data_IF_834183359958
#
_entry.id   IF_834183359958
#
_cell.length_a   1.000
_cell.length_b   1.000
_cell.length_c   1.000
_cell.angle_alpha   90.00
_cell.angle_beta   90.00
_cell.angle_gamma   90.00
#
_symmetry.space_group_name_H-M   'P 1'
#
loop_
_entity.id
_entity.type
_entity.pdbx_description
1 polymer ?
#
# COMPACT_ATOMS: atom_id res chain seq x y z
N UNK A 1 -30.16 13.09 12.81
CA UNK A 1 -31.11 13.32 11.50
C UNK A 1 -31.08 13.01 10.21
N UNK A 2 -29.86 13.20 9.59
CA UNK A 2 -29.61 12.40 8.36
C UNK A 2 -29.44 11.03 7.76
N UNK A 3 -29.25 10.26 9.06
CA UNK A 3 -29.72 8.70 8.11
C UNK A 3 -31.13 8.33 7.56
N UNK A 4 -32.27 8.90 8.79
CA UNK A 4 -33.16 8.15 8.27
C UNK A 4 -34.05 9.40 7.70
N UNK A 5 -33.78 10.23 7.28
CA UNK A 5 -33.87 11.53 6.03
C UNK A 5 -33.60 10.66 4.55
N UNK A 6 -32.18 10.16 4.79
CA UNK A 6 -31.53 9.61 3.88
C UNK A 6 -32.84 8.16 2.99
N UNK A 7 -33.12 7.48 3.84
CA UNK A 7 -33.83 5.87 4.16
C UNK A 7 -35.07 6.40 3.82
N UNK A 8 -35.88 7.68 4.20
CA UNK A 8 -36.85 8.24 3.58
C UNK A 8 -36.56 8.36 2.02
N UNK A 9 -35.92 9.11 1.82
CA UNK A 9 -35.71 9.43 0.18
C UNK A 9 -35.13 8.60 -0.58
N UNK A 10 -34.34 7.15 0.11
CA UNK A 10 -33.94 6.26 -0.74
C UNK A 10 -35.69 5.31 -1.09
N UNK A 11 -36.44 4.92 -0.17
CA UNK A 11 -37.75 4.35 -0.02
C UNK A 11 -38.26 5.12 -1.57
N UNK A 12 -38.67 6.53 -0.80
CA UNK A 12 -39.38 6.82 -2.63
C UNK A 12 -39.00 6.59 -4.06
N UNK A 13 -37.81 6.78 -3.61
CA UNK A 13 -36.90 6.55 -4.74
C UNK A 13 -36.49 5.10 -6.02
N UNK A 14 -36.88 4.39 -4.93
CA UNK A 14 -37.30 2.67 -4.91
C UNK A 14 -38.46 2.76 -5.72
N UNK A 15 -39.21 3.49 -5.23
CA UNK A 15 -40.66 3.61 -5.59
C UNK A 15 -41.04 3.90 -7.22
N UNK A 16 -40.22 4.84 -7.78
CA UNK A 16 -39.64 5.19 -9.03
C UNK A 16 -39.00 4.82 -9.27
N UNK A 17 -38.71 3.37 -9.05
CA UNK A 17 -37.23 2.36 -9.97
C UNK A 17 -36.02 2.71 -9.63
N UNK A 18 -35.62 4.12 -9.16
CA UNK A 18 -34.47 3.83 -8.68
C UNK A 18 -33.94 3.46 -7.48
N UNK A 19 -32.08 3.29 -7.69
CA UNK A 19 -31.35 2.66 -6.66
C UNK A 19 -30.76 3.59 -6.12
N UNK A 20 -30.72 4.14 -4.50
CA UNK A 20 -29.86 4.46 -3.88
C UNK A 20 -28.20 3.53 -3.77
N UNK A 21 -27.22 4.80 -3.85
CA UNK A 21 -26.18 4.05 -3.64
C UNK A 21 -25.75 3.83 -2.18
N UNK A 22 -25.61 4.32 -1.38
CA UNK A 22 -25.16 4.78 0.34
C UNK A 22 -24.96 5.94 0.53
N UNK A 23 -24.26 6.20 1.88
CA UNK A 23 -24.10 7.52 2.84
C UNK A 23 -22.53 7.69 2.69
N UNK A 24 -22.24 8.76 3.36
CA UNK A 24 -21.12 9.07 3.79
C UNK A 24 -21.37 9.36 5.43
N UNK A 25 -20.26 9.34 6.22
CA UNK A 25 -20.05 9.44 8.01
C UNK A 25 -18.76 10.33 7.64
N UNK A 26 -18.95 11.32 8.39
CA UNK A 26 -17.50 12.25 7.90
C UNK A 26 -17.37 13.07 9.62
N UNK A 27 -17.87 12.53 10.53
CA UNK A 27 -17.61 13.23 12.01
C UNK A 27 -18.32 12.14 13.02
N UNK A 28 -17.55 12.42 14.36
CA UNK A 28 -18.24 11.38 15.30
C UNK A 28 -17.32 10.29 15.49
N UNK A 29 -18.13 9.30 16.07
CA UNK A 29 -17.55 7.57 16.32
C UNK A 29 -17.71 7.05 14.93
N UNK A 30 -17.07 7.10 14.37
CA UNK A 30 -17.08 6.40 13.29
C UNK A 30 -17.98 5.04 12.88
N UNK A 31 -17.17 4.24 14.18
CA UNK A 31 -17.24 2.43 14.51
C UNK A 31 -19.08 2.29 14.68
N UNK A 32 -19.48 3.00 15.30
CA UNK A 32 -20.23 2.67 16.41
C UNK A 32 -21.35 3.32 15.20
N UNK A 33 -21.37 4.53 14.14
CA UNK A 33 -22.15 5.35 13.36
C UNK A 33 -22.13 4.21 12.35
N UNK A 34 -21.21 3.54 11.81
CA UNK A 34 -21.46 2.68 10.77
C UNK A 34 -22.30 1.32 11.41
N UNK A 35 -22.13 0.81 12.34
CA UNK A 35 -23.11 -0.24 12.78
C UNK A 35 -24.14 0.12 12.74
N UNK A 36 -24.52 1.00 13.42
CA UNK A 36 -25.95 1.68 13.53
C UNK A 36 -26.59 2.19 12.48
N UNK A 37 -25.90 2.53 11.13
CA UNK A 37 -26.15 2.34 10.09
C UNK A 37 -26.57 1.26 9.68
N UNK A 38 -25.77 0.26 9.33
CA UNK A 38 -25.90 -0.92 8.69
C UNK A 38 -26.99 -1.80 9.36
N UNK A 39 -27.33 -1.22 10.63
CA UNK A 39 -28.65 -2.42 11.43
C UNK A 39 -29.93 -1.32 10.80
N UNK A 40 -30.19 -0.26 10.66
CA UNK A 40 -30.81 0.44 10.40
C UNK A 40 -31.47 -0.01 8.90
N UNK A 41 -30.14 -0.18 8.21
CA UNK A 41 -30.63 -0.85 6.80
C UNK A 41 -31.10 -2.14 6.81
N UNK A 42 -30.64 -2.89 7.30
CA UNK A 42 -31.26 -4.40 7.75
C UNK A 42 -32.26 -4.23 8.29
N UNK A 43 -32.83 -3.35 9.24
CA UNK A 43 -34.20 -3.48 9.25
C UNK A 43 -35.09 -2.91 8.77
N UNK A 44 -34.98 -1.97 7.83
CA UNK A 44 -35.33 -1.46 6.69
C UNK A 44 -35.32 -2.33 5.46
N UNK A 45 -34.17 -2.92 5.15
CA UNK A 45 -34.33 -4.24 4.28
C UNK A 45 -35.48 -5.44 4.52
N UNK A 46 -35.90 -5.53 5.60
CA UNK A 46 -36.43 -6.67 5.92
C UNK A 46 -38.16 -6.25 5.83
N UNK A 47 -38.36 -5.15 6.51
CA UNK A 47 -39.45 -4.52 6.88
C UNK A 47 -40.40 -4.04 5.38
N UNK A 48 -39.44 -3.59 4.65
CA UNK A 48 -39.71 -3.49 3.35
C UNK A 48 -39.58 -4.30 2.02
N UNK A 49 -38.94 -5.71 2.62
CA UNK A 49 -38.60 -6.81 1.39
C UNK A 49 -37.89 -5.86 0.15
N UNK A 50 -37.06 -5.53 0.82
CA UNK A 50 -35.95 -4.53 -0.53
C UNK A 50 -34.21 -5.60 -0.14
N UNK A 51 -34.15 -6.52 -0.70
CA UNK A 51 -32.61 -7.33 0.06
C UNK A 51 -31.16 -6.24 -0.25
N UNK A 52 -31.60 -5.52 -1.59
CA UNK A 52 -30.45 -4.55 -1.97
C UNK A 52 -30.03 -3.19 -0.88
N UNK A 53 -31.00 -2.95 -0.07
CA UNK A 53 -31.45 -1.87 1.08
C UNK A 53 -30.07 -2.06 1.98
N UNK A 54 -29.84 -3.52 2.30
CA UNK A 54 -29.17 -3.69 3.28
C UNK A 54 -27.46 -3.87 3.28
N UNK A 55 -27.51 -3.64 1.57
CA UNK A 55 -26.27 -3.80 0.64
C UNK A 55 -25.68 -2.05 0.78
N UNK A 56 -26.91 -1.15 0.89
CA UNK A 56 -26.31 0.27 0.88
C UNK A 56 -24.91 0.70 1.72
N UNK A 57 -23.69 0.98 0.29
CA UNK A 57 -22.50 1.65 0.64
C UNK A 57 -22.22 2.42 2.18
N UNK A 58 -21.49 2.63 2.91
CA UNK A 58 -21.16 2.94 3.56
C UNK A 58 -19.93 3.51 3.55
N UNK A 59 -19.68 4.77 3.47
CA UNK A 59 -18.54 5.83 3.21
C UNK A 59 -18.14 6.94 4.30
N UNK A 60 -16.71 6.03 4.79
CA UNK A 60 -16.46 7.16 6.07
C UNK A 60 -15.20 8.35 5.55
N UNK A 61 -15.41 8.94 6.14
CA UNK A 61 -13.94 10.29 5.66
C UNK A 61 -13.72 11.24 7.09
N UNK A 62 -12.74 10.89 7.74
CA UNK A 62 -12.65 12.16 8.66
C UNK A 62 -10.86 11.57 9.23
N UNK A 63 -9.69 12.46 8.78
CA UNK A 63 -8.82 12.60 9.02
C UNK A 63 -8.24 11.01 9.55
N UNK A 64 -8.19 9.88 8.15
CA UNK A 64 -7.93 8.82 8.18
C UNK A 64 -6.69 8.52 8.02
N UNK A 65 -6.10 8.12 8.70
CA UNK A 65 -4.83 7.22 8.60
C UNK A 65 -4.79 5.69 8.77
N UNK A 66 -3.75 5.07 8.37
CA UNK A 66 -3.32 3.69 8.89
C UNK A 66 -3.47 3.18 10.22
N UNK A 67 -3.36 4.16 11.11
CA UNK A 67 -3.39 3.64 12.44
C UNK A 67 -5.12 3.80 12.82
N UNK A 68 -5.85 4.65 12.62
CA UNK A 68 -7.40 4.54 12.93
C UNK A 68 -8.37 3.78 12.06
N UNK A 69 -7.71 3.26 10.56
CA UNK A 69 -8.24 2.27 9.99
C UNK A 69 -8.38 0.81 10.95
N UNK A 70 -6.87 0.18 11.85
CA UNK A 70 -6.66 -0.73 12.21
C UNK A 70 -7.63 -0.74 13.87
N UNK A 71 -7.57 0.74 13.77
CA UNK A 71 -8.50 0.45 15.36
C UNK A 71 -9.84 0.36 14.81
N UNK A 72 -10.28 1.49 13.97
CA UNK A 72 -11.63 0.82 13.45
C UNK A 72 -11.80 -0.79 12.82
N UNK A 73 -10.95 -1.42 12.58
CA UNK A 73 -10.75 -3.04 12.10
C UNK A 73 -10.96 -3.92 13.30
N UNK A 74 -10.47 -3.29 14.66
CA UNK A 74 -10.57 -3.66 15.96
C UNK A 74 -12.10 -3.77 16.37
N UNK A 75 -12.78 -2.68 16.11
CA UNK A 75 -13.85 -2.45 16.44
C UNK A 75 -15.33 -2.94 15.85
N UNK A 76 -14.54 -3.87 14.74
CA UNK A 76 -15.48 -4.36 13.78
C UNK A 76 -16.27 -3.47 13.10
N UNK A 77 -16.08 -2.46 12.57
CA UNK A 77 -17.09 -1.06 12.27
C UNK A 77 -17.51 -2.31 10.62
N UNK A 78 -18.56 -1.27 10.20
CA UNK A 78 -19.50 -1.50 8.85
C UNK A 78 -19.28 -0.67 7.93
N UNK A 79 -18.34 -0.10 7.70
CA UNK A 79 -17.68 0.45 6.86
C UNK A 79 -17.26 0.19 5.89
N UNK A 80 -17.93 0.48 4.36
CA UNK A 80 -17.40 -0.27 2.90
C UNK A 80 -15.90 0.38 2.53
N UNK A 81 -16.15 1.80 2.69
CA UNK A 81 -14.87 2.24 1.93
C UNK A 81 -14.54 3.67 2.75
N UNK A 82 -13.33 3.82 2.65
CA UNK A 82 -12.12 4.94 3.49
C UNK A 82 -11.91 5.90 2.38
N UNK A 83 -12.58 7.13 2.74
CA UNK A 83 -11.85 8.33 2.13
C UNK A 83 -10.86 9.19 2.72
N UNK A 84 -9.57 8.95 2.79
CA UNK A 84 -8.30 9.25 2.78
C UNK A 84 -7.96 10.57 2.13
N UNK A 85 -7.67 11.42 2.84
CA UNK A 85 -7.21 12.75 2.45
C UNK A 85 -5.63 13.35 2.54
N UNK A 86 -5.84 14.37 3.49
CA UNK A 86 -4.90 14.68 3.97
C UNK A 86 -3.71 14.03 3.90
N UNK A 87 -3.91 12.60 5.06
CA UNK A 87 -2.28 12.08 5.07
C UNK A 87 -1.94 11.01 4.01
N UNK A 88 -3.01 11.01 3.25
CA UNK A 88 -2.32 10.08 1.75
C UNK A 88 -1.48 11.09 1.10
N UNK A 89 -2.13 12.47 0.22
CA UNK A 89 -1.87 13.37 -0.52
C UNK A 89 -0.53 14.09 0.24
N UNK A 90 -0.16 13.90 1.29
CA UNK A 90 1.31 15.19 1.79
C UNK A 90 2.20 13.92 2.53
N UNK A 91 1.65 12.86 2.37
CA UNK A 91 2.44 11.89 2.99
C UNK A 91 3.12 12.21 4.24
N UNK A 92 1.97 12.38 5.45
CA UNK A 92 1.61 13.48 6.10
C UNK A 92 3.33 12.89 7.48
N UNK A 93 3.42 11.51 7.39
CA UNK A 93 4.75 11.26 8.72
C UNK A 93 6.27 11.30 8.00
N UNK A 94 6.37 10.87 6.35
CA UNK A 94 7.27 11.52 5.37
C UNK A 94 7.06 12.24 4.39
N UNK A 95 7.07 13.36 4.22
CA UNK A 95 6.13 13.97 3.13
C UNK A 95 7.66 14.03 2.24
N UNK A 96 8.68 13.52 2.00
CA UNK A 96 10.15 13.38 1.10
C UNK A 96 10.02 12.18 1.81
N UNK A 97 10.79 11.54 0.00
CA UNK A 97 11.07 10.17 -0.50
C UNK A 97 12.58 9.85 -0.05
N UNK A 98 13.56 11.22 -0.11
CA UNK A 98 15.03 11.50 -0.72
C UNK A 98 15.91 11.35 -1.35
N UNK A 99 15.12 11.09 -2.56
CA UNK A 99 15.91 10.32 -3.65
C UNK A 99 17.09 11.47 -4.13
N UNK A 100 18.27 10.80 -4.52
CA UNK A 100 19.08 11.23 -5.25
C UNK A 100 19.67 10.68 -6.37
N UNK A 101 20.11 12.22 -7.06
CA UNK A 101 20.94 11.59 -8.47
C UNK A 101 22.29 11.75 -8.23
N UNK A 102 22.86 10.69 -8.99
CA UNK A 102 24.36 10.56 -8.69
C UNK A 102 24.90 10.05 -10.32
N UNK A 103 26.58 11.02 -10.48
CA UNK A 103 26.72 10.54 -11.56
C UNK A 103 27.77 9.28 -11.24
N UNK A 104 27.62 7.69 -11.68
CA UNK A 104 28.12 6.30 -11.17
C UNK A 104 29.54 6.16 -11.98
N UNK A 105 29.36 6.97 -13.04
CA UNK A 105 30.76 6.39 -14.37
C UNK A 105 30.29 7.39 -15.32
N UNK A 106 32.05 8.02 -15.87
CA UNK A 106 32.48 8.71 -16.79
C UNK A 106 33.26 8.19 -17.81
N UNK A 107 33.42 8.33 -19.09
CA UNK A 107 33.68 7.64 -19.88
C UNK A 107 34.47 6.25 -19.32
N UNK A 108 33.55 5.16 -18.61
CA UNK A 108 34.11 4.12 -19.04
C UNK A 108 34.52 3.71 -16.90
N UNK A 109 34.91 4.88 -16.68
CA UNK A 109 35.72 5.25 -15.16
C UNK A 109 34.71 5.36 -13.97
N UNK A 110 34.19 4.31 -13.35
CA UNK A 110 33.35 4.45 -12.25
C UNK A 110 33.78 5.61 -11.50
N UNK A 111 32.51 6.02 -10.74
CA UNK A 111 32.94 7.24 -9.78
C UNK A 111 32.33 7.26 -8.77
N UNK A 112 33.04 7.33 -7.55
CA UNK A 112 32.27 7.39 -5.87
C UNK A 112 32.52 9.23 -5.38
N UNK A 113 31.68 9.37 -4.72
CA UNK A 113 31.57 10.19 -3.63
C UNK A 113 31.84 9.79 -2.60
N UNK A 114 32.63 10.15 -1.53
CA UNK A 114 32.85 10.02 -0.26
C UNK A 114 32.74 11.10 0.47
N UNK A 115 32.07 10.48 1.99
CA UNK A 115 31.21 10.84 2.87
C UNK A 115 31.72 10.82 4.19
N UNK A 116 31.73 11.39 5.02
CA UNK A 116 32.18 11.06 6.39
C UNK A 116 30.99 10.06 6.69
N UNK A 117 29.91 10.09 6.73
CA UNK A 117 28.83 9.00 6.60
C UNK A 117 28.98 7.78 5.37
N UNK A 118 29.33 6.97 6.41
CA UNK A 118 29.24 5.46 5.50
C UNK A 118 27.83 5.30 4.65
N UNK A 119 26.84 5.38 5.19
CA UNK A 119 25.74 5.42 4.31
C UNK A 119 25.36 6.25 3.13
N UNK A 120 26.04 7.24 2.96
CA UNK A 120 25.96 8.56 2.43
C UNK A 120 27.41 8.31 1.11
N UNK A 121 28.31 7.33 1.16
CA UNK A 121 28.74 6.97 -0.11
C UNK A 121 28.49 6.03 -1.08
N UNK A 122 28.52 7.05 -2.36
CA UNK A 122 27.95 6.07 -3.29
C UNK A 122 28.69 5.18 -3.87
N UNK A 123 27.78 3.75 -4.71
CA UNK A 123 28.39 2.54 -5.27
C UNK A 123 28.43 3.24 -6.83
N UNK A 124 29.60 3.13 -6.97
CA UNK A 124 30.68 3.02 -8.14
C UNK A 124 30.03 2.48 -8.96
N UNK A 125 30.20 2.95 -10.62
CA UNK A 125 29.81 2.15 -11.83
C UNK A 125 28.57 1.85 -12.47
N UNK A 126 29.18 1.55 -13.56
CA UNK A 126 26.92 1.57 -14.42
C UNK A 126 26.96 0.40 -13.54
N UNK A 127 25.30 0.22 -13.20
CA UNK A 127 24.93 -1.16 -12.87
C UNK A 127 23.64 -2.01 -12.91
N UNK A 128 23.00 -3.00 -13.32
CA UNK A 128 22.16 -3.74 -13.21
C UNK A 128 21.37 -4.09 -11.73
N UNK A 129 20.14 -4.05 -11.36
CA UNK A 129 19.48 -4.75 -10.35
C UNK A 129 18.53 -5.79 -10.53
N UNK A 130 18.91 -7.03 -10.02
CA UNK A 130 17.55 -8.25 -9.83
C UNK A 130 17.14 -9.02 -8.37
N UNK A 131 16.20 -8.91 -8.64
CA UNK A 131 15.32 -9.50 -7.23
C UNK A 131 15.52 -11.19 -7.53
N UNK A 132 16.46 -11.81 -6.24
CA UNK A 132 16.32 -13.47 -6.28
C UNK A 132 15.15 -13.50 -5.25
N UNK A 133 14.41 -14.89 -5.60
CA UNK A 133 13.83 -15.42 -5.08
C UNK A 133 13.81 -16.75 -4.54
N UNK A 134 13.24 -17.21 -3.67
CA UNK A 134 13.47 -18.08 -2.75
C UNK A 134 12.50 -19.59 -3.63
N UNK A 135 13.02 -20.73 -2.99
CA UNK A 135 11.52 -21.66 -3.13
C UNK A 135 10.29 -21.54 -3.22
N UNK A 136 9.75 -21.40 -1.53
CA UNK A 136 8.36 -20.70 -1.38
C UNK A 136 7.83 -18.92 -2.29
N UNK A 137 9.07 -18.92 -3.41
CA UNK A 137 8.72 -17.97 -4.10
C UNK A 137 8.37 -16.22 -3.76
N UNK A 138 9.02 -16.13 -2.55
CA UNK A 138 9.23 -14.76 -1.89
C UNK A 138 10.59 -13.71 -2.57
N UNK A 139 10.43 -12.73 -2.42
CA UNK A 139 11.56 -11.92 -2.63
C UNK A 139 13.08 -12.19 -1.44
N UNK A 140 13.89 -13.12 -1.75
CA UNK A 140 15.14 -12.97 -0.42
C UNK A 140 15.94 -11.78 -0.56
N UNK A 141 16.01 -11.31 -1.88
CA UNK A 141 17.30 -10.09 -2.06
C UNK A 141 17.14 -9.19 -3.37
N UNK A 142 17.79 -8.24 -3.33
CA UNK A 142 17.62 -7.34 -4.58
C UNK A 142 19.37 -7.46 -4.33
N UNK A 143 19.98 -7.67 -5.73
CA UNK A 143 21.41 -7.75 -5.77
C UNK A 143 21.70 -6.46 -7.24
N UNK A 144 22.38 -5.97 -6.73
CA UNK A 144 23.05 -4.93 -7.57
C UNK A 144 24.28 -5.59 -8.36
N UNK A 145 24.58 -5.57 -9.05
CA UNK A 145 25.66 -5.89 -10.02
C UNK A 145 26.08 -4.69 -11.28
N UNK A 146 27.53 -5.19 -11.20
CA UNK A 146 28.11 -4.20 -13.12
C UNK A 146 27.18 -4.83 -13.59
N UNK A 147 26.79 -3.99 -14.86
CA UNK A 147 26.15 -4.01 -15.95
C UNK A 147 27.31 -5.24 -17.11
N UNK A 148 28.18 -5.14 -16.69
CA UNK A 148 29.24 -6.07 -17.70
C UNK A 148 29.56 -7.58 -16.95
N UNK A 149 28.79 -7.68 -15.37
CA UNK A 149 28.58 -8.98 -14.86
C UNK A 149 27.47 -9.96 -15.58
N UNK A 150 27.83 -11.58 -15.91
CA UNK A 150 26.99 -12.05 -16.12
C UNK A 150 25.64 -11.93 -14.99
N UNK A 151 24.11 -12.65 -16.02
CA UNK A 151 23.04 -12.46 -15.06
C UNK A 151 23.41 -13.45 -14.07
N UNK A 152 22.66 -13.40 -12.94
CA UNK A 152 22.44 -14.29 -12.00
C UNK A 152 21.30 -15.15 -12.30
N UNK A 153 21.78 -16.69 -12.62
CA UNK A 153 21.19 -17.70 -13.01
C UNK A 153 20.63 -18.45 -12.05
N UNK A 154 19.19 -19.02 -12.30
CA UNK A 154 18.36 -20.11 -11.77
C UNK A 154 18.98 -21.19 -11.22
N UNK A 155 18.94 -21.80 -9.98
CA UNK A 155 19.34 -22.58 -9.29
C UNK A 155 21.36 -22.93 -9.35
N UNK A 156 22.06 -21.39 -9.81
CA UNK A 156 23.30 -21.45 -9.47
C UNK A 156 23.74 -20.41 -7.85
N UNK A 157 23.94 -20.60 -7.34
CA UNK A 157 25.12 -19.91 -6.24
C UNK A 157 25.60 -19.18 -6.16
N UNK A 158 24.69 -17.91 -6.17
CA UNK A 158 25.22 -16.20 -5.89
C UNK A 158 25.22 -15.77 -4.00
N UNK A 159 26.86 -15.76 -4.24
CA UNK A 159 27.13 -14.89 -2.99
C UNK A 159 26.67 -13.80 -2.69
N UNK A 160 26.29 -13.31 -1.92
CA UNK A 160 25.59 -11.63 -2.04
C UNK A 160 25.85 -11.09 -0.69
N UNK A 161 26.49 -9.67 -0.88
CA UNK A 161 27.38 -9.38 0.02
C UNK A 161 26.55 -7.44 1.12
N UNK A 162 26.58 -7.43 2.08
CA UNK A 162 26.51 -6.14 2.04
C UNK A 162 27.08 -5.28 1.66
N UNK A 163 26.92 -3.94 1.13
CA UNK A 163 27.75 -3.09 0.53
C UNK A 163 28.79 -2.22 1.46
N UNK A 164 28.89 -2.61 2.53
CA UNK A 164 29.10 -1.50 3.29
C UNK A 164 29.64 -2.84 5.20
N UNK A 165 29.26 -3.44 4.81
CA UNK A 165 29.36 -4.36 6.35
C UNK A 165 30.02 -5.85 6.07
N UNK A 166 31.26 -6.00 5.90
CA UNK A 166 31.76 -6.85 5.89
C UNK A 166 31.52 -8.37 5.91
N UNK A 167 31.17 -8.69 7.21
CA UNK A 167 30.47 -9.47 7.99
C UNK A 167 29.30 -10.19 7.65
N UNK A 168 28.48 -8.86 6.99
CA UNK A 168 27.21 -10.01 6.54
C UNK A 168 26.97 -9.68 5.03
N UNK A 169 27.31 -11.08 4.68
CA UNK A 169 27.30 -11.98 3.13
C UNK A 169 25.86 -13.58 3.71
N UNK A 170 25.35 -13.52 2.30
CA UNK A 170 24.88 -14.76 2.16
C UNK A 170 24.99 -15.30 0.90
N UNK A 171 24.67 -16.74 0.72
CA UNK A 171 24.55 -17.56 -0.10
C UNK A 171 23.25 -17.83 -0.99
N UNK A 172 23.12 -17.35 -2.03
CA UNK A 172 21.76 -17.59 -2.55
C UNK A 172 21.55 -18.37 -3.80
N UNK A 173 20.80 -19.29 -3.65
CA UNK A 173 19.93 -20.29 -4.85
C UNK A 173 18.91 -19.35 -5.14
N UNK A 174 18.89 -18.88 -6.23
CA UNK A 174 17.62 -18.83 -7.00
C UNK A 174 16.53 -19.26 -7.72
N UNK A 175 16.12 -19.24 -6.83
CA UNK A 175 14.58 -20.32 -8.05
C UNK A 175 13.62 -19.33 -8.87
N UNK A 176 13.68 -17.95 -9.12
CA UNK A 176 13.14 -16.94 -10.10
C UNK A 176 14.63 -16.07 -10.31
N UNK A 177 14.75 -15.56 -11.09
CA UNK A 177 15.57 -13.90 -11.38
C UNK A 177 14.88 -12.74 -11.90
N UNK A 178 14.41 -12.33 -11.47
CA UNK A 178 14.21 -11.18 -12.23
C UNK A 178 14.72 -9.97 -12.11
N UNK A 179 14.63 -8.74 -13.26
CA UNK A 179 15.26 -7.52 -13.74
C UNK A 179 14.59 -6.47 -13.71
N UNK A 180 15.16 -5.78 -12.65
CA UNK A 180 14.65 -4.64 -11.70
C UNK A 180 14.34 -3.00 -12.68
N UNK A 181 15.51 -3.24 -13.84
CA UNK A 181 15.88 -2.05 -14.28
C UNK A 181 15.48 -2.14 -16.21
N UNK A 182 14.47 -2.17 -16.05
CA UNK A 182 13.79 -2.24 -17.83
C UNK A 182 14.22 -0.86 -18.72
#
# INVERSE_FOLDING_TARGET
SGLLNFCAVALALSDLGYRAIGIRIDSGDLAYLSQAARQTFQRLSEKFQLPWFAKLTIVASNDINEETIISLNEQNHQIDCFGVGTHLVTCQRQPALGCVFKMVEINNQPRIKLSQEVDKVTIPGRKNAYRLYGADGHALIDLLQRSSEPVPEVGKRVLCRHPFQESKRAYVIPTRVETLLK
#
